data_IF_308821584209
#
_entry.id   IF_308821584209
#
_cell.length_a   1.000
_cell.length_b   1.000
_cell.length_c   1.000
_cell.angle_alpha   90.00
_cell.angle_beta   90.00
_cell.angle_gamma   90.00
#
_symmetry.space_group_name_H-M   'P 1'
#
loop_
_entity.id
_entity.type
_entity.pdbx_description
1 polymer ?
#
# COMPACT_ATOMS: atom_id res chain seq x y z
N UNK A 1 -3.54 50.52 12.39
CA UNK A 1 -3.46 49.23 11.28
C UNK A 1 -1.77 48.47 11.66
N UNK A 2 -0.73 49.44 12.70
CA UNK A 2 0.60 48.63 12.83
C UNK A 2 0.63 48.12 14.06
N UNK A 3 -0.76 48.33 15.17
CA UNK A 3 -0.47 47.03 15.98
C UNK A 3 -1.10 45.89 15.77
N UNK A 4 -1.77 45.66 15.42
CA UNK A 4 -2.48 44.50 14.45
C UNK A 4 -1.31 43.23 13.82
N UNK A 5 -1.08 44.04 13.24
CA UNK A 5 0.40 42.86 12.36
C UNK A 5 1.30 42.21 13.91
N UNK A 6 1.78 42.73 14.44
CA UNK A 6 2.40 42.11 15.58
C UNK A 6 1.58 40.93 16.93
N UNK A 7 0.47 41.67 17.02
CA UNK A 7 -0.35 40.30 17.62
C UNK A 7 -0.85 39.20 17.11
N UNK A 8 -1.20 39.75 15.49
CA UNK A 8 -1.48 38.09 14.30
C UNK A 8 -0.25 37.40 14.59
N UNK A 9 1.18 38.05 14.06
CA UNK A 9 2.29 37.36 14.22
C UNK A 9 2.67 36.56 15.50
N UNK A 10 2.33 36.97 16.74
CA UNK A 10 2.66 36.73 18.07
C UNK A 10 1.58 35.63 18.12
N UNK A 11 0.29 35.55 17.34
CA UNK A 11 -0.72 34.38 17.55
C UNK A 11 -0.71 33.31 17.23
N UNK A 12 0.16 33.24 15.52
CA UNK A 12 0.50 32.07 15.00
C UNK A 12 1.88 31.75 15.49
N UNK A 13 2.63 32.47 16.11
CA UNK A 13 4.34 31.68 16.67
C UNK A 13 3.71 30.86 17.67
N UNK A 14 2.46 31.67 18.73
CA UNK A 14 1.96 31.36 19.81
C UNK A 14 1.35 29.68 19.30
N UNK A 15 0.64 29.86 18.39
CA UNK A 15 0.10 28.33 17.97
C UNK A 15 0.88 27.24 17.58
N UNK A 16 1.93 27.28 16.89
CA UNK A 16 2.73 26.68 16.50
C UNK A 16 3.65 25.89 17.69
N UNK A 17 3.95 27.42 18.82
CA UNK A 17 5.13 26.75 20.11
C UNK A 17 3.94 25.70 20.88
N UNK A 18 2.94 25.88 21.17
CA UNK A 18 1.96 25.13 21.95
C UNK A 18 1.20 24.01 21.26
N UNK A 19 1.10 23.71 20.34
CA UNK A 19 1.38 22.24 19.51
C UNK A 19 2.31 21.46 19.75
N UNK A 20 3.64 22.37 19.25
CA UNK A 20 5.29 21.66 19.76
C UNK A 20 5.30 21.18 21.39
N UNK A 21 4.62 22.35 22.17
CA UNK A 21 4.82 22.03 23.07
C UNK A 21 3.68 20.30 23.99
N UNK A 22 2.63 20.47 23.56
CA UNK A 22 1.73 19.53 23.93
C UNK A 22 2.16 18.09 23.23
N UNK A 23 3.25 18.26 21.92
CA UNK A 23 3.60 17.10 21.61
C UNK A 23 4.76 16.41 22.47
N UNK A 24 5.13 17.25 23.24
CA UNK A 24 6.21 17.08 23.89
C UNK A 24 5.94 16.48 25.22
N UNK A 25 4.90 16.45 25.85
CA UNK A 25 4.27 16.17 27.38
C UNK A 25 3.85 15.06 27.03
N UNK A 26 3.45 14.34 25.35
CA UNK A 26 3.42 12.95 25.44
C UNK A 26 4.10 11.88 25.95
N UNK A 27 5.56 12.10 25.65
CA UNK A 27 6.69 11.56 26.07
C UNK A 27 7.63 10.79 27.09
N UNK A 28 6.24 10.82 27.97
CA UNK A 28 6.63 11.07 29.85
C UNK A 28 7.32 9.22 30.31
N UNK A 29 7.19 8.28 29.22
CA UNK A 29 7.77 6.97 29.84
C UNK A 29 9.11 6.55 28.60
N UNK A 30 9.93 6.81 29.57
CA UNK A 30 11.35 7.09 28.96
C UNK A 30 12.04 5.61 28.41
N UNK A 31 11.82 4.78 29.26
CA UNK A 31 12.46 3.38 28.81
C UNK A 31 12.17 2.52 28.09
N UNK A 32 10.25 2.30 27.85
CA UNK A 32 9.70 1.41 27.12
C UNK A 32 9.75 2.43 25.68
N UNK A 33 9.89 3.75 25.74
CA UNK A 33 9.37 4.74 24.32
C UNK A 33 10.78 4.77 23.98
N UNK A 34 11.92 4.16 24.12
CA UNK A 34 13.37 4.32 23.64
C UNK A 34 13.21 2.84 22.24
N UNK A 35 12.82 2.17 22.95
CA UNK A 35 12.69 0.89 22.34
C UNK A 35 11.91 0.72 20.90
N UNK A 36 10.27 0.99 21.79
CA UNK A 36 9.46 1.36 20.77
C UNK A 36 9.79 2.10 19.50
N UNK A 37 10.51 3.11 19.70
CA UNK A 37 11.17 4.32 18.64
C UNK A 37 12.18 3.46 17.93
N UNK A 38 13.04 2.75 18.31
CA UNK A 38 13.92 1.71 17.33
C UNK A 38 13.25 0.87 16.87
N UNK A 39 12.19 0.25 17.15
CA UNK A 39 10.89 -0.83 16.58
C UNK A 39 10.40 -0.30 15.50
N UNK A 40 10.00 0.92 15.79
CA UNK A 40 9.11 1.49 14.93
C UNK A 40 9.80 2.42 13.46
N UNK A 41 11.33 2.88 13.72
CA UNK A 41 12.60 3.10 12.85
C UNK A 41 12.29 2.36 12.00
N UNK A 42 13.21 0.83 12.39
CA UNK A 42 13.48 -0.07 11.61
C UNK A 42 12.10 -0.65 10.15
N UNK A 43 10.84 -0.93 10.84
CA UNK A 43 10.07 -0.48 10.57
C UNK A 43 9.34 -0.07 9.24
N UNK A 44 9.71 1.55 9.86
CA UNK A 44 9.74 2.50 8.42
C UNK A 44 10.64 2.02 7.54
N UNK A 45 11.58 2.00 7.48
CA UNK A 45 12.60 1.84 7.04
C UNK A 45 12.26 0.71 6.28
N UNK A 46 12.37 -0.79 6.60
CA UNK A 46 12.07 -1.66 5.84
C UNK A 46 10.99 -1.69 4.75
N UNK A 47 9.48 -0.72 5.22
CA UNK A 47 8.76 -0.51 4.06
C UNK A 47 9.20 0.56 3.10
N UNK A 48 9.46 1.97 3.51
CA UNK A 48 10.19 2.72 2.54
C UNK A 48 11.24 1.75 1.26
N UNK A 49 12.09 0.79 2.09
CA UNK A 49 12.82 0.28 1.19
C UNK A 49 12.06 -0.77 -0.11
N UNK A 50 10.98 -1.43 0.64
CA UNK A 50 10.42 -2.50 0.36
C UNK A 50 9.49 -1.84 -0.98
N UNK A 51 9.19 -0.22 -0.61
CA UNK A 51 8.45 0.24 -1.95
C UNK A 51 9.50 1.28 -2.72
N UNK A 52 10.35 1.17 -2.49
CA UNK A 52 11.44 1.38 -3.49
C UNK A 52 11.86 0.40 -4.16
N UNK A 53 12.16 -0.92 -3.64
CA UNK A 53 12.38 -2.18 -4.88
C UNK A 53 11.37 -2.45 -5.84
N UNK A 54 9.99 -2.03 -5.10
CA UNK A 54 8.88 -2.35 -5.47
C UNK A 54 8.54 -1.18 -6.90
N UNK A 55 9.04 -0.17 -6.95
CA UNK A 55 8.75 0.82 -8.41
C UNK A 55 10.30 0.46 -9.12
N UNK A 56 11.49 0.05 -8.67
CA UNK A 56 12.76 -0.32 -9.26
C UNK A 56 11.99 -1.58 -10.43
N UNK A 57 11.49 -2.43 -10.06
CA UNK A 57 11.06 -3.59 -10.60
C UNK A 57 10.03 -3.49 -11.44
N UNK A 58 9.42 -2.38 -11.78
CA UNK A 58 8.12 -2.59 -12.56
C UNK A 58 8.06 -1.38 -13.08
N UNK A 59 7.32 -1.62 -14.79
CA UNK A 59 7.99 -0.55 -15.68
C UNK A 59 6.24 -0.44 -16.52
N UNK A 60 5.61 0.84 -16.55
CA UNK A 60 4.54 1.54 -17.23
C UNK A 60 4.64 0.68 -18.61
N UNK A 61 5.71 0.60 -19.48
CA UNK A 61 5.29 0.55 -20.91
C UNK A 61 4.84 1.44 -21.33
N UNK A 62 3.29 1.39 -22.57
CA UNK A 62 2.40 2.59 -22.89
C UNK A 62 1.37 2.54 -22.13
N UNK A 63 1.14 2.06 -21.13
CA UNK A 63 -0.15 1.97 -20.31
C UNK A 63 0.01 3.15 -19.36
N UNK A 64 -1.04 4.62 -19.95
CA UNK A 64 -1.27 5.66 -18.72
C UNK A 64 -1.62 5.58 -17.92
N UNK A 65 -2.33 4.77 -17.52
CA UNK A 65 -3.15 4.44 -15.71
C UNK A 65 -1.99 3.61 -14.99
N UNK A 66 -1.27 2.76 -15.69
CA UNK A 66 0.40 2.08 -14.69
C UNK A 66 1.43 3.17 -14.62
N UNK A 67 1.38 4.00 -16.19
CA UNK A 67 2.09 5.63 -15.55
C UNK A 67 2.12 6.52 -14.60
N UNK A 68 0.58 7.00 -14.45
CA UNK A 68 -0.23 7.43 -13.32
C UNK A 68 -0.11 7.09 -12.20
N UNK A 69 -0.22 6.00 -11.73
CA UNK A 69 -0.13 5.20 -10.95
C UNK A 69 1.28 4.94 -9.89
N UNK A 70 2.41 4.72 -11.29
CA UNK A 70 3.52 4.70 -11.02
C UNK A 70 4.18 6.06 -10.34
N UNK A 71 3.62 6.97 -11.01
CA UNK A 71 4.07 8.52 -10.68
C UNK A 71 3.74 8.97 -9.13
N UNK A 72 2.32 8.34 -8.96
CA UNK A 72 2.12 8.49 -7.73
C UNK A 72 2.86 8.19 -5.96
N UNK A 73 3.39 6.54 -6.80
CA UNK A 73 3.68 5.80 -6.01
C UNK A 73 5.09 6.15 -5.60
N UNK A 74 5.68 7.05 -6.69
CA UNK A 74 7.21 7.37 -6.42
C UNK A 74 6.64 8.80 -5.65
N UNK A 75 5.93 9.47 -6.09
CA UNK A 75 5.84 10.51 -5.27
C UNK A 75 5.55 10.57 -3.55
N UNK A 76 4.57 9.49 -3.31
CA UNK A 76 4.78 8.77 -1.70
C UNK A 76 6.06 8.04 -1.48
N UNK A 77 6.58 7.80 -1.95
CA UNK A 77 8.21 7.49 -1.94
C UNK A 77 9.36 8.54 -1.30
N UNK A 78 9.48 9.58 -2.43
CA UNK A 78 9.93 10.55 -2.01
C UNK A 78 8.99 11.13 -0.52
N UNK A 79 7.99 11.53 -0.22
CA UNK A 79 7.51 11.99 0.61
C UNK A 79 7.55 11.08 1.85
N UNK A 80 7.66 9.59 1.73
CA UNK A 80 7.90 8.96 3.06
C UNK A 80 9.37 8.67 3.42
N UNK A 81 10.24 8.80 2.23
CA UNK A 81 11.72 9.01 2.68
C UNK A 81 11.98 10.64 2.97
N UNK A 82 10.99 11.59 2.88
CA UNK A 82 11.54 13.01 3.49
C UNK A 82 11.14 12.73 4.95
N UNK A 83 9.79 12.03 5.34
CA UNK A 83 9.23 12.08 6.30
C UNK A 83 10.60 10.72 7.47
N UNK A 84 10.84 9.85 6.74
CA UNK A 84 11.49 8.52 7.59
C UNK A 84 12.96 9.71 7.84
N UNK A 85 14.20 10.81 7.28
CA UNK A 85 15.31 11.29 7.47
C UNK A 85 15.27 12.03 8.38
N UNK A 86 13.66 12.71 8.73
CA UNK A 86 13.29 14.00 10.19
C UNK A 86 12.97 13.11 10.97
N UNK A 87 12.15 11.65 10.85
CA UNK A 87 11.61 11.73 12.37
C UNK A 87 12.53 11.28 13.27
N UNK A 88 11.70 11.56 14.32
CA UNK A 88 12.66 11.20 15.70
C UNK A 88 11.60 10.46 16.45
N UNK A 89 10.36 10.38 16.63
CA UNK A 89 9.42 9.47 17.55
C UNK A 89 8.67 8.47 16.81
N UNK A 90 8.61 7.52 17.89
CA UNK A 90 7.89 6.14 17.22
C UNK A 90 6.00 6.77 16.17
N UNK A 91 6.10 8.22 16.35
CA UNK A 91 4.76 8.44 15.97
C UNK A 91 5.01 8.91 14.32
N UNK A 92 5.74 9.78 14.58
CA UNK A 92 6.47 9.71 12.92
C UNK A 92 7.05 9.13 12.03
N UNK A 93 7.79 7.97 12.50
CA UNK A 93 8.43 7.00 11.94
C UNK A 93 6.70 6.48 11.46
N UNK A 94 5.66 5.75 12.50
CA UNK A 94 4.72 5.35 11.87
C UNK A 94 3.57 6.15 10.79
N UNK A 95 4.12 7.49 10.82
CA UNK A 95 3.40 8.24 9.48
C UNK A 95 4.13 7.65 8.26
N UNK A 96 5.87 7.97 8.18
CA UNK A 96 6.57 7.85 7.53
C UNK A 96 6.14 6.09 6.64
N UNK A 97 5.93 4.98 7.57
CA UNK A 97 5.60 3.82 7.44
C UNK A 97 4.07 3.73 6.59
N UNK A 98 3.13 4.11 7.01
CA UNK A 98 1.96 4.48 6.29
C UNK A 98 1.81 5.59 4.94
N UNK A 99 2.34 6.23 4.75
CA UNK A 99 2.88 6.87 3.55
C UNK A 99 3.84 5.83 2.45
N UNK A 100 4.11 4.59 3.02
CA UNK A 100 4.82 3.88 2.28
C UNK A 100 4.35 2.85 1.88
N UNK A 101 3.07 2.67 2.61
CA UNK A 101 1.41 1.34 2.50
C UNK A 101 0.76 2.31 1.59
N UNK A 102 0.85 3.31 1.68
CA UNK A 102 -0.24 4.10 0.49
C UNK A 102 0.42 3.88 -0.87
N UNK A 103 2.02 4.44 -0.88
CA UNK A 103 2.70 4.09 -1.91
C UNK A 103 2.55 2.68 -2.97
N UNK A 104 2.39 1.56 -1.72
CA UNK A 104 2.47 0.28 -2.25
C UNK A 104 1.06 0.06 -3.18
N UNK A 105 0.25 0.52 -2.48
CA UNK A 105 -1.25 0.58 -3.32
C UNK A 105 -1.09 0.96 -4.92
N UNK A 106 -0.47 1.92 -4.64
CA UNK A 106 -0.62 2.84 -6.19
C UNK A 106 0.08 1.85 -6.89
N UNK A 107 1.28 1.38 -6.09
CA UNK A 107 2.21 -0.28 -7.22
C UNK A 107 1.38 -1.59 -7.57
N UNK A 108 0.52 -1.69 -6.59
CA UNK A 108 -0.69 -2.59 -6.92
C UNK A 108 -1.51 -2.25 -8.06
N UNK A 109 -2.01 -1.06 -7.84
CA UNK A 109 -2.82 -0.53 -8.72
C UNK A 109 -2.57 -0.61 -10.61
N UNK A 110 -1.33 -0.06 -10.49
CA UNK A 110 -0.29 -0.27 -11.26
C UNK A 110 0.32 -1.58 -12.56
N UNK A 111 -0.07 -2.89 -11.24
CA UNK A 111 0.31 -4.12 -11.83
C UNK A 111 -1.13 -4.58 -12.34
N UNK A 112 -1.65 -3.97 -11.65
CA UNK A 112 -3.60 -4.47 -11.95
C UNK A 112 -3.67 -3.77 -13.16
N UNK A 113 -3.43 -2.53 -13.44
CA UNK A 113 -3.62 -2.18 -14.86
C UNK A 113 -2.49 -2.37 -15.89
N UNK A 114 -1.24 -3.28 -15.86
CA UNK A 114 -0.60 -3.86 -16.70
C UNK A 114 -1.01 -5.33 -16.70
N UNK A 115 -1.87 -5.70 -16.01
CA UNK A 115 -2.71 -7.78 -15.83
C UNK A 115 -1.50 -8.11 -15.35
N UNK A 116 -0.60 -7.24 -14.47
CA UNK A 116 0.30 -8.22 -13.66
C UNK A 116 -0.46 -8.84 -11.82
N UNK A 117 -1.47 -8.36 -11.83
CA UNK A 117 -2.07 -8.48 -10.81
C UNK A 117 -2.10 -10.39 -10.12
N UNK A 118 -1.21 -10.89 -9.52
CA UNK A 118 -0.80 -12.29 -9.05
C UNK A 118 -1.80 -12.16 -7.85
N UNK A 119 -3.17 -12.76 -8.04
CA UNK A 119 -4.21 -13.17 -7.17
C UNK A 119 -3.28 -14.61 -6.83
N UNK A 120 -3.93 -15.61 -5.73
CA UNK A 120 -3.52 -16.55 -4.81
C UNK A 120 -4.06 -17.51 -6.16
N UNK A 121 -3.17 -18.64 -6.56
CA UNK A 121 -3.76 -20.20 -7.45
C UNK A 121 -4.91 -20.69 -6.69
N UNK A 122 -5.88 -20.83 -7.40
CA UNK A 122 -7.37 -21.19 -7.87
C UNK A 122 -8.57 -20.52 -8.06
N UNK A 123 -8.42 -19.55 -9.34
CA UNK A 123 -9.40 -18.68 -9.52
C UNK A 123 -9.24 -18.92 -11.23
N UNK A 124 -8.57 -19.72 -11.83
CA UNK A 124 -8.11 -19.97 -13.09
C UNK A 124 -8.12 -21.87 -13.75
N UNK A 125 -8.17 -22.97 -12.81
CA UNK A 125 -8.60 -24.08 -12.80
C UNK A 125 -9.75 -24.49 -13.73
N UNK A 126 -10.45 -23.58 -13.74
CA UNK A 126 -12.03 -24.14 -14.70
C UNK A 126 -11.94 -23.78 -15.19
N UNK A 127 -11.23 -23.31 -16.16
CA UNK A 127 -12.16 -22.96 -17.65
C UNK A 127 -11.18 -22.96 -19.04
N UNK A 128 -10.71 -23.98 -18.99
CA UNK A 128 -10.08 -24.46 -20.38
C UNK A 128 -10.21 -25.87 -20.49
N UNK A 129 -11.09 -26.99 -20.63
CA UNK A 129 -11.34 -28.33 -20.60
C UNK A 129 -11.91 -28.56 -21.87
N UNK A 130 -11.21 -28.42 -23.16
CA UNK A 130 -12.16 -28.66 -24.60
C UNK A 130 -12.51 -30.01 -24.92
N UNK A 131 -12.56 -31.36 -23.69
CA UNK A 131 -12.94 -32.21 -24.24
C UNK A 131 -14.30 -32.45 -23.29
N UNK A 132 -14.92 -32.16 -22.45
CA UNK A 132 -16.05 -32.38 -21.92
C UNK A 132 -17.35 -32.28 -23.16
N UNK A 133 -17.53 -32.68 -23.70
CA UNK A 133 -18.41 -32.17 -24.86
C UNK A 133 -18.73 -33.88 -25.44
N UNK A 134 -17.65 -34.76 -25.10
CA UNK A 134 -17.73 -35.63 -26.41
C UNK A 134 -18.06 -36.97 -25.20
N UNK A 135 -17.81 -37.11 -23.93
CA UNK A 135 -18.10 -38.00 -22.99
C UNK A 135 -19.78 -38.04 -22.25
N UNK A 136 -20.69 -37.35 -22.42
CA UNK A 136 -22.42 -37.55 -22.08
C UNK A 136 -22.47 -37.89 -23.31
N UNK A 137 -22.16 -37.94 -24.92
CA UNK A 137 -22.92 -38.22 -25.94
C UNK A 137 -23.40 -39.59 -26.19
N UNK A 138 -22.16 -40.35 -25.32
CA UNK A 138 -22.11 -41.85 -25.73
C UNK A 138 -22.49 -42.71 -24.32
N UNK A 139 -22.75 -42.02 -23.65
CA UNK A 139 -23.72 -42.85 -22.63
C UNK A 139 -25.29 -42.69 -22.47
N UNK A 140 -25.96 -42.36 -23.81
CA UNK A 140 -27.19 -42.24 -24.08
C UNK A 140 -27.78 -43.64 -24.68
N UNK A 141 -27.06 -44.60 -25.58
CA UNK A 141 -27.80 -45.32 -26.26
C UNK A 141 -27.28 -47.01 -25.71
N UNK A 142 -28.24 -47.51 -24.58
CA UNK A 142 -28.36 -48.52 -24.23
C UNK A 142 -28.67 -49.07 -23.54
N UNK A 143 -29.78 -49.50 -23.48
CA UNK A 143 -31.35 -49.89 -22.01
C UNK A 143 -32.58 -49.55 -22.45
N UNK A 144 -33.32 -50.76 -22.57
CA UNK A 144 -34.60 -51.45 -23.02
C UNK A 144 -34.74 -51.40 -24.38
N UNK A 145 -35.05 -52.32 -25.41
CA UNK A 145 -36.52 -53.20 -24.92
C UNK A 145 -35.64 -54.30 -25.29
N UNK A 146 -36.69 -55.52 -24.98
CA UNK A 146 -37.45 -56.23 -24.30
C UNK A 146 -37.58 -58.05 -23.86
N UNK A 147 -38.20 -58.17 -23.18
CA UNK A 147 -38.53 -59.47 -22.64
C UNK A 147 -39.50 -59.82 -23.97
N UNK A 148 -39.69 -61.31 -24.29
CA UNK A 148 -40.48 -61.90 -24.97
C UNK A 148 -40.30 -63.79 -24.33
N UNK A 149 -41.19 -63.53 -24.12
CA UNK A 149 -41.66 -65.90 -23.49
C UNK A 149 -41.00 -66.29 -24.77
#
# INVERSE_FOLDING_TARGET
>A
MGIVVPFTLLLIVGAVVSVVLLRRQAGMSTAESGLAGLDAEVEANRWVVRLGGSLAGLRPGADEAAARALAEATGRHHTARGQLATARTPAEYARARQTAVEGLQYVSAARDALGLASGPPGADSDADDPNEGTARQLRGVGGRFGVTA
#
